data_IF_438239857320
#
_entry.id   IF_438239857320
#
_cell.length_a   1.000
_cell.length_b   1.000
_cell.length_c   1.000
_cell.angle_alpha   90.00
_cell.angle_beta   90.00
_cell.angle_gamma   90.00
#
_symmetry.space_group_name_H-M   'P 1'
#
loop_
_entity.id
_entity.type
_entity.pdbx_description
1 polymer ?
#
# COMPACT_ATOMS: atom_id res chain seq x y z
N UNK A 1 17.05 -1.31 5.44
CA UNK A 1 15.56 -0.90 5.07
C UNK A 1 14.53 -2.16 5.69
N UNK A 2 13.21 -2.36 4.73
CA UNK A 2 12.49 -3.35 4.92
C UNK A 2 11.83 -3.80 3.57
N UNK A 3 12.01 -5.08 3.83
CA UNK A 3 11.03 -5.62 2.04
C UNK A 3 9.66 -4.91 1.82
N UNK A 4 9.42 -5.02 0.75
CA UNK A 4 7.77 -4.11 -0.12
C UNK A 4 7.00 -4.67 -0.08
N UNK A 5 5.55 -4.10 -0.37
CA UNK A 5 4.69 -5.05 -0.07
C UNK A 5 4.26 -5.94 -0.82
N UNK A 6 4.05 -7.20 -0.24
CA UNK A 6 3.37 -8.04 -1.92
C UNK A 6 1.98 -7.72 -2.71
N UNK A 7 2.28 -7.87 -3.73
CA UNK A 7 0.87 -7.27 -4.80
C UNK A 7 -0.11 -8.48 -4.61
N UNK A 8 -1.38 -8.19 -4.56
CA UNK A 8 -2.24 -8.98 -4.53
C UNK A 8 -3.05 -8.49 -5.78
N UNK A 9 -4.14 -9.90 -5.99
CA UNK A 9 -5.14 -9.68 -6.93
C UNK A 9 -6.70 -9.69 -6.40
N UNK A 10 -8.01 -9.52 -6.61
CA UNK A 10 -8.85 -9.90 -5.61
C UNK A 10 -10.51 -9.41 -6.44
N UNK A 11 -11.32 -10.50 -6.57
CA UNK A 11 -12.75 -9.88 -7.10
C UNK A 11 -13.28 -9.72 -5.79
N UNK A 12 -14.05 -8.30 -6.37
CA UNK A 12 -15.32 -7.49 -5.14
C UNK A 12 -16.26 -7.82 -6.33
N UNK A 13 -17.47 -8.71 -5.60
CA UNK A 13 -18.16 -9.33 -6.16
C UNK A 13 -19.40 -7.88 -6.18
N UNK A 14 -20.15 -7.83 -6.80
CA UNK A 14 -21.36 -7.30 -6.69
C UNK A 14 -22.32 -7.00 -5.70
N UNK A 15 -21.93 -8.01 -4.80
CA UNK A 15 -22.61 -7.70 -3.09
C UNK A 15 -22.18 -7.71 -1.73
N UNK A 16 -20.35 -7.08 -2.64
CA UNK A 16 -19.58 -6.50 -1.76
C UNK A 16 -18.82 -7.89 -1.68
N UNK A 17 -18.72 -9.09 -1.98
CA UNK A 17 -17.90 -10.59 -1.44
C UNK A 17 -16.96 -10.04 -1.97
N UNK A 18 -15.59 -10.32 -0.96
CA UNK A 18 -14.20 -10.30 -1.74
C UNK A 18 -13.82 -11.63 -1.94
N UNK A 19 -13.05 -11.74 -3.07
CA UNK A 19 -12.44 -13.32 -3.37
C UNK A 19 -11.03 -13.07 -3.56
N UNK A 20 -9.76 -13.26 -3.12
CA UNK A 20 -8.58 -13.13 -3.16
C UNK A 20 -8.38 -14.07 -3.81
N UNK A 21 -7.48 -13.82 -5.46
CA UNK A 21 -7.06 -14.57 -6.19
C UNK A 21 -5.58 -15.52 -6.39
N UNK A 22 -5.11 -16.48 -6.71
CA UNK A 22 -3.60 -17.17 -6.46
C UNK A 22 -3.04 -16.11 -7.78
N UNK A 23 -1.70 -16.30 -7.74
CA UNK A 23 -0.75 -16.33 -8.51
C UNK A 23 -0.64 -16.12 -10.00
N UNK A 24 -1.74 -17.45 -10.39
CA UNK A 24 -2.27 -17.45 -11.30
C UNK A 24 -3.48 -18.20 -11.65
N UNK A 25 -4.68 -17.38 -12.60
CA UNK A 25 -6.06 -18.56 -12.57
C UNK A 25 -6.47 -17.71 -14.19
N UNK A 26 -7.59 -18.57 -14.07
CA UNK A 26 -8.66 -17.76 -15.28
C UNK A 26 -10.01 -18.00 -14.63
N UNK A 27 -10.92 -16.83 -13.98
CA UNK A 27 -11.65 -16.52 -13.84
C UNK A 27 -12.96 -15.60 -14.83
N UNK A 28 -14.09 -16.29 -14.52
CA UNK A 28 -15.28 -15.65 -15.18
C UNK A 28 -15.35 -14.55 -14.15
N UNK A 29 -16.01 -13.21 -14.67
CA UNK A 29 -16.09 -11.74 -14.06
C UNK A 29 -17.94 -11.80 -14.42
N UNK A 30 -18.36 -11.02 -13.62
CA UNK A 30 -20.12 -11.04 -13.79
C UNK A 30 -20.16 -9.99 -13.84
N UNK A 31 -21.32 -9.05 -14.52
CA UNK A 31 -21.84 -7.41 -14.36
C UNK A 31 -21.92 -7.04 -12.96
N UNK A 32 -20.70 -5.89 -13.17
CA UNK A 32 -20.82 -5.36 -11.31
C UNK A 32 -19.50 -5.80 -10.76
N UNK A 33 -19.41 -6.72 -11.32
CA UNK A 33 -18.13 -7.56 -10.47
C UNK A 33 -16.83 -5.84 -10.73
N UNK A 34 -16.06 -5.84 -9.47
CA UNK A 34 -14.60 -5.38 -9.81
C UNK A 34 -13.69 -6.00 -9.48
N UNK A 35 -12.66 -5.83 -10.96
CA UNK A 35 -11.40 -6.34 -10.27
C UNK A 35 -10.27 -5.57 -10.08
N UNK A 36 -9.36 -5.80 -8.60
CA UNK A 36 -8.47 -4.65 -8.24
C UNK A 36 -7.52 -5.59 -7.94
N UNK A 37 -6.41 -4.80 -8.35
CA UNK A 37 -5.15 -5.37 -8.24
C UNK A 37 -4.34 -4.35 -7.53
N UNK A 38 -3.75 -4.60 -6.71
CA UNK A 38 -3.25 -4.08 -5.45
C UNK A 38 -1.42 -4.56 -5.97
N UNK A 39 -0.75 -3.42 -6.80
CA UNK A 39 0.23 -3.86 -7.11
C UNK A 39 1.42 -3.91 -6.03
N UNK A 40 2.63 -4.61 -6.38
CA UNK A 40 3.66 -5.22 -5.09
C UNK A 40 4.41 -3.51 -5.08
N UNK A 41 4.76 -3.45 -3.84
CA UNK A 41 6.07 -1.99 -3.56
C UNK A 41 7.30 -2.78 -3.37
N UNK A 42 8.11 -1.60 -3.88
CA UNK A 42 9.51 -1.36 -3.79
C UNK A 42 10.20 -1.83 -2.35
N UNK A 43 11.15 -2.46 -1.89
CA UNK A 43 11.57 -2.75 -0.81
C UNK A 43 12.50 -1.74 -0.48
N UNK A 44 12.53 -1.24 0.88
CA UNK A 44 13.36 -0.03 1.46
C UNK A 44 14.90 -0.06 1.66
N UNK A 45 15.71 0.79 1.53
CA UNK A 45 17.13 0.91 1.88
C UNK A 45 16.98 1.43 3.06
N UNK A 46 18.39 1.06 4.09
CA UNK A 46 19.10 1.50 5.08
C UNK A 46 18.33 1.48 6.35
N UNK A 47 18.37 2.07 7.59
CA UNK A 47 17.47 2.54 8.39
C UNK A 47 16.45 3.53 8.49
N UNK A 48 15.26 2.69 8.56
CA UNK A 48 14.22 3.73 8.36
C UNK A 48 14.33 5.05 9.28
N UNK A 49 14.61 4.95 10.40
CA UNK A 49 15.14 6.31 11.58
C UNK A 49 15.66 7.15 10.99
N UNK A 50 16.89 6.74 10.18
CA UNK A 50 18.10 8.15 9.68
C UNK A 50 17.07 9.14 8.31
N UNK A 51 16.00 8.36 7.49
CA UNK A 51 15.32 9.13 6.82
C UNK A 51 15.01 10.59 7.16
N UNK A 52 15.37 11.48 6.07
CA UNK A 52 15.63 12.75 6.63
C UNK A 52 14.15 13.20 7.09
N UNK A 53 13.76 14.20 7.75
CA UNK A 53 12.39 14.85 8.46
C UNK A 53 11.77 15.49 6.81
N UNK A 54 12.65 16.08 6.13
CA UNK A 54 12.14 17.11 4.74
C UNK A 54 11.80 15.69 3.80
N UNK A 55 12.47 15.18 3.62
CA UNK A 55 12.15 13.75 2.46
C UNK A 55 10.43 12.40 3.27
N UNK A 56 10.33 12.71 4.51
CA UNK A 56 8.98 12.10 5.18
C UNK A 56 8.06 13.06 4.76
N UNK A 57 8.09 14.74 5.01
CA UNK A 57 7.09 15.44 4.91
C UNK A 57 6.57 15.80 3.33
N UNK A 58 7.55 15.64 2.56
CA UNK A 58 7.23 15.40 1.41
C UNK A 58 6.27 14.21 0.92
N UNK A 59 6.77 12.91 1.39
CA UNK A 59 6.23 11.96 0.99
C UNK A 59 4.66 11.80 1.55
N UNK A 60 4.40 12.46 2.54
CA UNK A 60 2.95 12.57 3.13
C UNK A 60 2.39 13.71 2.30
N UNK A 61 2.79 14.68 1.71
CA UNK A 61 2.20 15.71 1.29
C UNK A 61 1.97 15.35 -0.62
N UNK A 62 2.42 14.09 -1.02
CA UNK A 62 2.31 13.47 -2.15
C UNK A 62 1.49 12.11 -1.69
N UNK A 63 0.97 12.04 -0.73
CA UNK A 63 0.25 10.69 -0.42
C UNK A 63 0.70 9.77 -0.62
N UNK A 64 2.29 9.35 -0.86
CA UNK A 64 2.90 8.15 -0.88
C UNK A 64 3.25 7.42 0.53
N UNK A 65 2.89 7.89 1.32
CA UNK A 65 2.60 7.03 2.81
C UNK A 65 1.61 8.20 3.75
N UNK A 66 1.23 7.32 4.49
CA UNK A 66 -0.22 7.60 5.54
C UNK A 66 0.99 8.43 6.35
N UNK A 67 0.17 9.30 7.20
CA UNK A 67 0.39 9.57 8.84
C UNK A 67 0.85 8.50 9.64
N UNK A 68 0.09 6.98 9.90
CA UNK A 68 0.63 6.07 10.55
C UNK A 68 1.74 5.57 10.39
N UNK A 69 1.59 5.15 8.67
CA UNK A 69 3.19 4.85 8.41
C UNK A 69 4.24 5.59 8.83
N UNK A 70 4.31 7.07 8.70
CA UNK A 70 5.15 7.79 9.01
C UNK A 70 5.88 7.55 10.36
N UNK A 71 4.70 7.75 11.36
CA UNK A 71 5.16 6.88 13.11
C UNK A 71 5.45 5.74 12.90
N UNK A 72 4.92 4.83 12.42
CA UNK A 72 5.01 3.46 12.35
C UNK A 72 6.80 3.03 11.87
N UNK A 73 7.33 3.27 10.66
CA UNK A 73 8.07 2.96 10.32
C UNK A 73 9.18 3.86 10.49
N UNK A 74 9.00 5.32 9.97
CA UNK A 74 10.19 6.56 10.68
C UNK A 74 10.16 6.95 11.71
N UNK A 75 9.45 6.74 13.13
CA UNK A 75 9.46 7.58 14.46
C UNK A 75 8.96 9.49 13.95
N UNK A 76 8.52 9.42 12.54
CA UNK A 76 8.07 11.01 12.58
C UNK A 76 6.01 11.22 12.80
N UNK A 77 5.92 12.00 13.69
CA UNK A 77 4.50 12.55 13.70
C UNK A 77 4.62 14.27 13.10
N UNK A 78 4.05 14.49 11.45
CA UNK A 78 3.61 15.62 11.40
C UNK A 78 3.24 16.99 12.09
N UNK A 79 3.51 17.77 12.22
CA UNK A 79 2.87 18.77 12.65
C UNK A 79 1.32 19.27 12.66
N UNK A 80 0.46 19.45 13.21
CA UNK A 80 -0.85 19.79 13.34
C UNK A 80 -0.69 20.64 12.60
N UNK A 81 -2.16 20.68 11.50
CA UNK A 81 -2.41 21.92 10.93
C UNK A 81 -2.85 23.18 11.85
#
# INVERSE_FOLDING_TARGET
>A
GKSGATGKALIIRSDGTKVELPSKCTVKMRKGDIFLILTPGGGGYGNPRERSKKAILKDLENELISEDKAKEDYGFLPPRK
#
